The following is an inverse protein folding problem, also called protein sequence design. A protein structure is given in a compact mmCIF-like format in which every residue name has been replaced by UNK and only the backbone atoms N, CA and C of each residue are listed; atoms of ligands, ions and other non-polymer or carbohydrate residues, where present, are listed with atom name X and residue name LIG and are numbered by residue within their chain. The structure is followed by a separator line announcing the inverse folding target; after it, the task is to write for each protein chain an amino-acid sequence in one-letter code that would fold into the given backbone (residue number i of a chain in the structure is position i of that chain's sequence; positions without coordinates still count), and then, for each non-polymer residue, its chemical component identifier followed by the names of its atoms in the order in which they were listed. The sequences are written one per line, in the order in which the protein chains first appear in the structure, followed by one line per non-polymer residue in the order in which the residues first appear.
data_IF_586802424073
#
_entry.id   IF_586802424073
#
_cell.length_a   1.000
_cell.length_b   1.000
_cell.length_c   1.000
_cell.angle_alpha   90.00
_cell.angle_beta   90.00
_cell.angle_gamma   90.00
#
_symmetry.space_group_name_H-M   'P 1'
#
loop_
_entity.id
_entity.type
_entity.pdbx_description
1 polymer ?
#
# COMPACT_ATOMS: atom_id res chain seq x y z
N UNK A 1 -22.57 2.26 4.65
CA UNK A 1 -22.17 1.02 4.13
C UNK A 1 -20.57 1.01 4.27
N UNK A 2 -20.47 -0.95 4.40
CA UNK A 2 -19.49 -1.25 4.70
C UNK A 2 -18.31 -1.25 3.76
N UNK A 3 -17.20 -0.72 4.03
CA UNK A 3 -15.45 -0.71 3.43
C UNK A 3 -14.88 -2.66 3.63
N UNK A 4 -14.97 -2.93 2.28
CA UNK A 4 -14.21 -3.95 2.51
C UNK A 4 -12.41 -4.03 1.85
N UNK A 5 -11.79 -4.61 2.69
CA UNK A 5 -10.42 -4.53 2.22
C UNK A 5 -9.85 -5.89 2.11
N UNK A 6 -9.11 -5.74 0.66
CA UNK A 6 -8.91 -7.00 -0.41
C UNK A 6 -7.36 -7.18 -0.58
N UNK A 7 -6.46 -7.67 -0.37
CA UNK A 7 -4.96 -7.81 -0.37
C UNK A 7 -4.73 -7.95 -1.70
N UNK A 8 -4.05 -7.37 -2.22
CA UNK A 8 -3.50 -7.66 -3.85
C UNK A 8 -2.71 -8.90 -3.94
N UNK A 9 -3.17 -9.37 -4.79
CA UNK A 9 -2.61 -10.85 -5.08
C UNK A 9 -2.54 -11.48 -6.56
N UNK A 10 -2.76 -10.76 -7.32
CA UNK A 10 -2.85 -10.70 -8.71
C UNK A 10 -2.53 -9.53 -9.99
N UNK A 11 -1.95 -10.05 -11.09
CA UNK A 11 -1.02 -8.70 -11.56
C UNK A 11 -2.69 -7.83 -12.43
N UNK A 12 -3.79 -7.91 -12.21
CA UNK A 12 -4.70 -7.31 -12.48
C UNK A 12 -4.99 -6.38 -11.40
N UNK A 13 -5.09 -6.66 -10.50
CA UNK A 13 -5.18 -6.19 -8.90
C UNK A 13 -3.88 -5.17 -8.90
N UNK A 14 -2.79 -5.62 -9.12
CA UNK A 14 -1.54 -4.64 -9.02
C UNK A 14 -1.54 -3.63 -9.69
N UNK A 15 -2.09 -3.81 -10.96
CA UNK A 15 -2.54 -2.52 -12.11
C UNK A 15 -3.44 -1.93 -11.43
N UNK A 16 -4.37 -2.51 -10.98
CA UNK A 16 -5.97 -1.67 -9.81
C UNK A 16 -5.26 -0.91 -9.17
N UNK A 17 -4.40 -1.31 -8.43
CA UNK A 17 -3.84 -0.76 -7.29
C UNK A 17 -2.30 0.57 -7.76
N UNK A 18 -1.63 0.40 -8.60
CA UNK A 18 -1.35 1.34 -9.39
C UNK A 18 -1.84 2.25 -10.20
N UNK A 19 -3.16 1.89 -11.18
CA UNK A 19 -4.20 2.69 -11.47
C UNK A 19 -5.02 3.81 -10.77
N UNK A 20 -5.09 3.36 -9.74
CA UNK A 20 -6.24 4.11 -8.74
C UNK A 20 -5.61 5.38 -8.66
N UNK A 21 -4.54 5.48 -8.58
CA UNK A 21 -3.63 7.47 -8.35
C UNK A 21 -3.81 8.28 -9.35
N UNK A 22 -4.02 7.74 -10.78
CA UNK A 22 -4.19 8.25 -11.58
C UNK A 22 -5.69 8.80 -12.04
N UNK A 23 -6.35 7.56 -11.72
CA UNK A 23 -8.14 7.80 -11.62
C UNK A 23 -8.63 8.51 -10.32
N UNK A 24 -8.14 9.24 -9.24
CA UNK A 24 -8.02 9.68 -8.28
C UNK A 24 -7.65 11.12 -8.74
N UNK A 25 -6.71 11.50 -9.36
CA UNK A 25 -5.93 12.82 -9.07
C UNK A 25 -6.33 13.49 -10.75
N UNK A 26 -7.09 12.78 -11.87
CA UNK A 26 -7.01 13.35 -13.19
C UNK A 26 -7.23 14.35 -13.40
N UNK A 27 -8.28 14.44 -12.90
CA UNK A 27 -8.60 16.20 -13.00
C UNK A 27 -7.88 17.44 -12.05
N UNK A 28 -6.82 16.75 -11.52
CA UNK A 28 -5.81 17.60 -10.31
C UNK A 28 -4.93 18.72 -11.37
N UNK A 29 -5.09 19.47 -11.72
CA UNK A 29 -3.64 19.88 -12.86
C UNK A 29 -2.63 19.98 -12.30
N UNK A 30 -2.02 19.93 -11.14
CA UNK A 30 -1.09 19.53 -10.28
C UNK A 30 -0.28 18.44 -10.11
N UNK A 31 -1.43 17.25 -10.73
CA UNK A 31 -0.75 15.77 -10.40
C UNK A 31 0.15 15.59 -11.85
N UNK A 32 1.20 14.95 -10.99
CA UNK A 32 2.54 14.49 -12.33
C UNK A 32 2.17 12.73 -11.92
N UNK A 33 1.57 12.19 -13.05
CA UNK A 33 1.44 10.74 -12.44
C UNK A 33 3.14 9.87 -12.82
N UNK A 34 2.80 9.05 -12.60
CA UNK A 34 4.55 8.41 -12.54
C UNK A 34 4.31 7.22 -13.55
N UNK A 35 5.59 6.46 -14.08
CA UNK A 35 5.46 5.81 -15.78
C UNK A 35 4.82 5.14 -14.86
N UNK A 36 4.09 4.03 -15.34
CA UNK A 36 3.38 3.22 -15.23
C UNK A 36 4.27 1.72 -15.19
N UNK A 37 5.48 1.88 -15.75
CA UNK A 37 6.36 0.24 -16.06
C UNK A 37 7.54 0.48 -14.79
N UNK A 38 7.63 2.02 -14.42
CA UNK A 38 8.72 2.44 -13.13
C UNK A 38 7.79 1.83 -11.67
N UNK A 39 6.24 1.95 -11.53
CA UNK A 39 6.00 1.43 -10.43
C UNK A 39 6.04 0.07 -10.88
N UNK A 40 5.27 -0.37 -11.76
CA UNK A 40 5.57 -1.99 -12.08
C UNK A 40 6.60 -2.92 -11.52
N UNK A 41 7.75 -2.25 -12.13
CA UNK A 41 9.43 -2.67 -11.37
C UNK A 41 9.38 -2.45 -9.75
N UNK A 42 9.22 -1.33 -9.46
CA UNK A 42 9.04 -0.49 -7.82
C UNK A 42 8.32 -1.63 -7.46
N UNK A 43 7.09 -2.66 -7.57
CA UNK A 43 5.89 -3.68 -6.96
C UNK A 43 6.95 -4.93 -7.16
N UNK A 44 7.75 -4.98 -8.00
CA UNK A 44 7.88 -6.47 -8.57
C UNK A 44 9.32 -7.45 -7.72
N UNK A 45 8.77 -8.22 -6.42
CA UNK A 45 10.04 -8.69 -6.06
C UNK A 45 10.97 -9.45 -7.36
N UNK A 46 10.30 -9.61 -8.28
CA UNK A 46 11.82 -10.21 -9.35
C UNK A 46 12.49 -9.05 -10.38
N UNK A 47 12.05 -7.89 -10.05
CA UNK A 47 12.68 -6.46 -10.06
C UNK A 47 13.11 -5.91 -8.80
N UNK A 48 12.77 -5.46 -8.35
CA UNK A 48 13.74 -4.94 -7.12
C UNK A 48 14.25 -5.64 -5.80
N UNK A 49 15.66 -4.81 -6.04
CA UNK A 49 16.35 -5.66 -5.34
C UNK A 49 16.15 -4.98 -3.40
N UNK A 50 15.25 -4.37 -3.48
CA UNK A 50 14.70 -4.09 -1.93
C UNK A 50 13.72 -5.29 -1.51
N UNK A 51 13.02 -6.14 -2.44
CA UNK A 51 12.46 -7.71 -1.56
C UNK A 51 13.70 -8.57 -1.18
N UNK A 52 14.66 -8.37 -1.55
CA UNK A 52 15.86 -9.36 -0.80
C UNK A 52 16.01 -9.26 1.02
N UNK A 53 15.47 -8.06 1.57
CA UNK A 53 15.29 -7.86 2.98
C UNK A 53 14.04 -7.15 3.34
N UNK A 54 13.06 -6.26 1.92
CA UNK A 54 12.08 -6.47 2.66
C UNK A 54 11.01 -7.44 2.56
N UNK A 55 9.56 -7.01 3.04
CA UNK A 55 8.31 -7.46 3.29
C UNK A 55 7.24 -6.81 2.85
N UNK A 56 6.62 -6.17 1.66
CA UNK A 56 5.81 -5.81 1.02
C UNK A 56 4.36 -6.21 0.93
N UNK A 57 3.46 -5.84 1.62
CA UNK A 57 1.88 -5.98 0.78
C UNK A 57 1.14 -4.69 0.64
N UNK A 58 0.20 -5.32 -0.17
CA UNK A 58 -0.66 -3.89 -0.74
C UNK A 58 -2.19 -4.53 -0.32
N UNK A 59 -2.59 -3.46 -0.36
CA UNK A 59 -4.48 -3.39 -0.33
C UNK A 59 -4.97 -2.34 -0.83
N UNK A 60 -6.54 -2.63 -1.18
CA UNK A 60 -7.49 -1.91 -1.99
C UNK A 60 -8.62 -1.89 -0.99
N UNK A 61 -8.75 -0.68 -1.20
CA UNK A 61 -10.74 -0.92 -0.61
C UNK A 61 -11.39 -0.35 -1.58
N UNK A 62 -12.63 -1.25 -1.26
CA UNK A 62 -13.72 -1.25 -1.92
C UNK A 62 -14.85 -0.67 -1.03
N UNK A 63 -15.81 -0.10 -2.21
CA UNK A 63 -17.41 0.37 -1.82
C UNK A 63 -17.94 0.37 -2.48
N UNK A 64 -18.78 -0.35 -2.56
CA UNK A 64 -20.05 -1.24 -3.74
C UNK A 64 -19.37 -1.16 -4.80
N UNK A 65 -18.37 -2.35 -5.31
CA UNK A 65 -17.57 -2.93 -5.79
C UNK A 65 -16.67 -1.47 -6.53
N UNK A 66 -16.16 -0.79 -5.86
CA UNK A 66 -15.98 0.09 -6.57
C UNK A 66 -14.52 0.67 -5.61
N UNK A 67 -13.01 0.48 -6.24
CA UNK A 67 -12.09 0.76 -5.68
C UNK A 67 -12.38 2.18 -5.02
N UNK A 68 -12.07 2.76 -3.70
CA UNK A 68 -12.08 3.69 -3.18
C UNK A 68 -11.11 4.32 -2.11
N UNK A 69 -9.92 3.16 -2.40
CA UNK A 69 -8.81 3.59 -2.08
C UNK A 69 -7.55 2.48 -1.73
N UNK A 70 -5.98 3.06 -1.81
CA UNK A 70 -5.23 2.00 -1.55
C UNK A 70 -4.40 2.22 -0.59
N UNK A 71 -3.23 1.35 -0.23
CA UNK A 71 -2.14 1.42 0.57
C UNK A 71 -1.26 0.37 0.58
N UNK A 72 0.08 0.28 1.03
CA UNK A 72 0.85 -0.37 0.88
C UNK A 72 1.88 -0.48 2.54
N UNK A 73 1.99 -1.76 3.06
CA UNK A 73 2.79 -1.64 4.31
C UNK A 73 3.42 -2.49 3.79
N UNK A 74 5.18 -2.42 4.37
CA UNK A 74 6.26 -2.55 4.17
C UNK A 74 7.09 -2.84 5.26
N UNK A 75 7.49 -4.30 5.65
CA UNK A 75 8.39 -4.46 6.17
C UNK A 75 10.15 -4.42 5.95
N UNK A 76 11.28 -3.72 6.45
CA UNK A 76 12.05 -3.49 6.02
C UNK A 76 12.95 -4.51 7.51
N UNK A 77 13.42 -5.79 7.24
CA UNK A 77 13.55 -6.32 8.15
C UNK A 77 15.50 -5.94 8.60
N UNK A 78 16.38 -5.35 7.84
CA UNK A 78 17.47 -4.86 7.95
C UNK A 78 17.16 -3.40 9.03
N UNK A 79 16.23 -3.07 8.37
CA UNK A 79 15.86 -1.39 8.98
C UNK A 79 15.78 -2.14 10.87
N UNK A 80 14.85 -2.55 10.83
CA UNK A 80 14.33 -3.64 12.08
C UNK A 80 15.35 -4.10 12.94
N UNK A 81 16.53 -4.55 12.52
CA UNK A 81 17.43 -5.89 13.27
C UNK A 81 18.78 -4.57 13.24
N UNK A 82 18.63 -3.35 12.63
CA UNK A 82 20.27 -2.20 12.70
C UNK A 82 19.66 -1.59 14.16
N UNK A 83 18.49 -0.93 13.72
CA UNK A 83 17.65 -0.17 14.88
C UNK A 83 17.24 -0.91 16.00
N UNK A 84 16.93 -2.35 16.18
CA UNK A 84 16.32 -2.92 17.02
C UNK A 84 14.75 -2.48 17.39
N UNK A 85 13.84 -2.39 15.98
CA UNK A 85 12.97 -2.10 16.03
C UNK A 85 11.89 -2.70 15.72
N UNK A 86 10.72 -3.19 15.84
CA UNK A 86 9.23 -3.72 15.11
C UNK A 86 8.12 -3.24 14.79
N UNK A 87 8.87 -2.10 13.41
CA UNK A 87 8.14 -1.45 12.58
C UNK A 87 7.77 -2.42 11.41
N UNK A 88 6.44 -1.91 11.25
CA UNK A 88 5.48 -1.59 9.84
C UNK A 88 5.39 -0.56 9.34
N UNK A 89 6.15 -0.13 8.18
CA UNK A 89 6.16 1.19 7.11
C UNK A 89 5.04 1.22 6.57
N UNK A 90 4.47 2.27 6.36
CA UNK A 90 2.93 2.06 5.30
C UNK A 90 3.28 3.69 4.17
N UNK A 91 2.84 3.39 3.20
CA UNK A 91 3.23 4.61 1.13
C UNK A 91 1.90 3.95 1.26
N UNK A 92 2.28 4.61 -0.04
CA UNK A 92 1.46 4.42 -1.73
C UNK A 92 -0.02 4.67 -1.11
N UNK A 93 -0.07 5.69 0.21
CA UNK A 93 -1.84 5.64 0.70
C UNK A 93 -2.30 6.91 -0.05
N UNK A 94 -3.46 6.70 -0.57
CA UNK A 94 -4.48 7.17 -1.98
C UNK A 94 -6.15 6.84 -1.55
N UNK A 95 -6.86 8.13 -1.01
CA UNK A 95 -8.26 7.45 -0.55
C UNK A 95 -9.71 8.67 -1.16
N UNK A 96 -10.42 8.08 -1.56
CA UNK A 96 -11.68 9.02 -1.47
C UNK A 96 -11.86 9.81 -0.09
N UNK A 97 -11.95 11.03 -0.08
CA UNK A 97 -11.71 12.23 1.49
C UNK A 97 -13.18 11.54 2.33
N UNK A 98 -12.88 9.90 3.23
CA UNK A 98 -13.61 9.45 4.22
C UNK A 98 -12.89 8.77 4.93
N UNK A 99 -13.46 9.73 6.47
CA UNK A 99 -12.80 8.66 7.27
C UNK A 99 -13.01 6.99 7.38
N UNK A 100 -13.53 6.39 7.18
CA UNK A 100 -13.96 5.03 7.16
C UNK A 100 -12.90 4.38 6.54
N UNK A 101 -12.35 4.81 4.71
CA UNK A 101 -11.66 4.66 3.99
C UNK A 101 -10.21 4.68 4.27
N UNK A 102 -9.66 5.39 4.88
CA UNK A 102 -8.53 5.69 5.68
C UNK A 102 -8.25 4.84 6.87
N UNK A 103 -8.64 5.10 7.49
CA UNK A 103 -8.91 3.96 8.92
C UNK A 103 -9.06 1.99 8.54
N UNK A 104 -9.87 2.32 7.60
CA UNK A 104 -9.36 0.39 7.35
C UNK A 104 -8.73 0.24 6.68
N UNK A 105 -7.84 1.49 5.67
CA UNK A 105 -6.54 1.46 4.85
C UNK A 105 -5.49 1.01 6.25
N UNK A 106 -5.18 1.76 7.04
CA UNK A 106 -4.13 2.07 8.32
C UNK A 106 -4.80 0.70 8.86
N UNK A 107 -5.69 0.18 9.36
CA UNK A 107 -5.90 -0.99 10.15
C UNK A 107 -5.52 -2.08 9.07
N UNK A 108 -5.42 -2.48 8.35
CA UNK A 108 -5.32 -3.11 7.52
C UNK A 108 -3.38 -3.48 7.44
N UNK A 109 -3.11 -2.27 6.90
CA UNK A 109 -1.53 -2.38 7.65
C UNK A 109 -1.29 -2.70 9.05
N UNK A 110 -1.55 -2.05 10.30
CA UNK A 110 -1.13 -2.25 11.57
C UNK A 110 -1.43 -4.08 11.34
N UNK A 111 -2.65 -4.86 11.29
CA UNK A 111 -2.82 -5.83 11.41
C UNK A 111 -2.23 -6.83 10.66
N UNK A 112 -1.57 -6.76 9.60
CA UNK A 112 -0.62 -7.36 8.91
C UNK A 112 0.31 -7.34 9.45
N UNK A 113 1.29 -5.75 9.97
CA UNK A 113 2.09 -5.92 10.43
C UNK A 113 2.64 -6.34 11.99
N UNK A 114 1.22 -6.66 12.90
CA UNK A 114 1.31 -7.33 13.91
C UNK A 114 1.24 -8.72 13.40
N UNK A 115 0.57 -9.59 12.80
CA UNK A 115 0.76 -10.90 11.99
C UNK A 115 1.94 -11.29 12.33
N UNK A 116 2.86 -10.22 11.45
CA UNK A 116 4.67 -10.44 10.71
C UNK A 116 5.18 -9.95 11.91
N UNK A 117 4.94 -9.95 13.76
CA UNK A 117 5.36 -9.65 15.22
C UNK A 117 6.00 -7.76 15.01
N UNK A 118 5.27 -7.13 14.24
CA UNK A 118 5.60 -5.83 14.35
C UNK A 118 5.03 -5.27 15.41
N UNK A 119 5.15 -4.38 16.17
CA UNK A 119 4.17 -3.26 17.15
C UNK A 119 4.12 -1.99 17.05
N UNK A 120 4.90 -1.21 15.81
CA UNK A 120 4.52 -0.25 15.88
C UNK A 120 4.33 0.25 14.51
N UNK A 121 4.10 1.28 14.03
CA UNK A 121 3.37 1.41 12.83
C UNK A 121 3.37 3.09 12.39
N UNK A 122 4.51 2.85 11.41
CA UNK A 122 5.68 4.28 11.05
C UNK A 122 4.99 4.68 9.79
N UNK A 123 4.55 6.10 9.01
CA UNK A 123 5.02 6.57 7.88
C UNK A 123 6.29 6.44 7.24
N UNK A 124 5.75 6.20 5.83
CA UNK A 124 7.37 6.39 5.14
C UNK A 124 7.94 7.78 4.93
#
# INVERSE_FOLDING_TARGET
MAITIKKVSSKKELKTFIRFNYELYKENPYSVPDLYDDMLNTFSPKKNAAFEFCEAEYFLAYKDNKVVGRIAGIINKRANETWNKKEVRFGWIDFLDDIEISRALLDAVAQWGKSKGMDTIQGL
#
